data_IF_328960010430
#
_entry.id   IF_328960010430
#
_cell.length_a   1.000
_cell.length_b   1.000
_cell.length_c   1.000
_cell.angle_alpha   90.00
_cell.angle_beta   90.00
_cell.angle_gamma   90.00
#
_symmetry.space_group_name_H-M   'P 1'
#
loop_
_entity.id
_entity.type
_entity.pdbx_description
1 polymer ?
#
# COMPACT_ATOMS: atom_id res chain seq x y z
N UNK A 1 -11.19 16.11 26.04
CA UNK A 1 -10.52 15.80 24.89
C UNK A 1 -11.45 14.35 24.94
N UNK A 2 -12.15 14.13 23.43
CA UNK A 2 -12.95 12.59 23.06
C UNK A 2 -11.93 11.38 23.13
N UNK A 3 -12.23 10.70 24.28
CA UNK A 3 -11.21 9.55 24.25
C UNK A 3 -11.23 8.69 23.05
N UNK A 4 -10.20 8.35 22.59
CA UNK A 4 -10.03 7.28 21.05
C UNK A 4 -10.55 5.90 21.71
N UNK A 5 -11.44 5.69 20.84
CA UNK A 5 -11.83 4.02 20.82
C UNK A 5 -11.15 2.92 20.63
N UNK A 6 -10.59 1.57 21.35
CA UNK A 6 -9.93 1.06 21.41
C UNK A 6 -10.18 0.04 19.91
N UNK A 7 -9.50 -0.44 18.98
CA UNK A 7 -9.97 -1.08 18.28
C UNK A 7 -9.86 -2.45 18.19
N UNK A 8 -11.67 -2.94 17.98
CA UNK A 8 -11.91 -4.12 18.51
C UNK A 8 -11.53 -5.37 17.11
N UNK A 9 -10.69 -6.80 17.08
CA UNK A 9 -10.49 -7.30 15.73
C UNK A 9 -11.07 -8.88 16.13
N UNK A 10 -11.21 -8.79 17.09
CA UNK A 10 -12.23 -9.97 18.08
C UNK A 10 -13.58 -10.60 16.38
N UNK A 11 -14.16 -9.73 16.13
CA UNK A 11 -15.50 -10.14 15.43
C UNK A 11 -14.77 -10.31 14.06
N UNK A 12 -13.55 -9.89 14.16
CA UNK A 12 -12.81 -10.52 12.46
C UNK A 12 -11.24 -11.36 12.55
N UNK A 13 -11.36 -12.37 13.91
CA UNK A 13 -10.24 -12.23 14.23
C UNK A 13 -9.70 -13.84 13.38
N UNK A 14 -11.19 -14.43 12.91
CA UNK A 14 -11.01 -15.46 11.47
C UNK A 14 -10.51 -15.16 10.39
N UNK A 15 -10.67 -14.49 9.94
CA UNK A 15 -9.47 -13.58 8.70
C UNK A 15 -8.12 -12.94 9.22
N UNK A 16 -7.81 -12.46 10.54
CA UNK A 16 -6.79 -11.85 10.68
C UNK A 16 -6.26 -12.81 11.99
N UNK A 17 -5.23 -13.71 11.57
CA UNK A 17 -4.84 -14.30 12.94
C UNK A 17 -3.82 -14.41 13.37
N UNK A 18 -2.96 -12.87 12.62
CA UNK A 18 -1.85 -12.59 12.84
C UNK A 18 -0.96 -12.14 14.11
N UNK A 19 -0.28 -12.46 14.38
CA UNK A 19 0.28 -11.48 15.74
C UNK A 19 0.88 -10.29 15.35
N UNK A 20 0.66 -9.50 16.12
CA UNK A 20 0.24 -7.81 16.11
C UNK A 20 2.20 -7.58 16.90
N UNK A 21 2.97 -7.16 16.17
CA UNK A 21 4.05 -5.99 16.55
C UNK A 21 4.26 -4.77 16.36
N UNK A 22 5.28 -3.98 17.48
CA UNK A 22 5.43 -3.00 17.22
C UNK A 22 6.23 -2.41 17.33
N UNK A 23 6.79 -1.22 16.72
CA UNK A 23 8.44 -0.41 17.00
C UNK A 23 8.15 0.23 17.32
N UNK A 24 8.88 1.31 18.01
CA UNK A 24 8.63 3.19 18.32
C UNK A 24 9.37 3.53 16.88
N UNK A 25 8.35 4.35 16.60
CA UNK A 25 9.06 5.36 15.50
C UNK A 25 8.34 7.29 16.24
N UNK A 26 9.86 7.47 16.36
CA UNK A 26 9.80 8.82 16.77
C UNK A 26 8.34 9.24 17.66
N UNK A 27 8.29 8.10 19.09
CA UNK A 27 8.01 8.20 19.80
C UNK A 27 6.48 7.37 19.83
N UNK A 28 5.69 7.39 18.41
CA UNK A 28 4.22 6.65 18.13
C UNK A 28 4.95 4.54 18.31
N UNK A 29 3.83 4.44 18.57
CA UNK A 29 3.88 2.84 18.30
C UNK A 29 3.35 2.23 16.94
N UNK A 30 4.35 2.23 15.88
CA UNK A 30 4.01 1.61 14.24
C UNK A 30 3.89 0.13 14.48
N UNK A 31 2.84 -0.22 14.21
CA UNK A 31 2.42 -1.54 14.12
C UNK A 31 2.72 -2.22 12.67
N UNK A 32 3.29 -3.77 13.21
CA UNK A 32 3.24 -4.25 11.57
C UNK A 32 2.77 -5.77 11.68
N UNK A 33 2.77 -6.41 10.56
CA UNK A 33 2.71 -7.93 10.88
C UNK A 33 3.76 -8.55 10.68
N UNK A 34 4.28 -9.70 11.24
CA UNK A 34 5.72 -10.49 10.43
C UNK A 34 5.73 -11.70 10.75
N UNK A 35 4.97 -12.59 9.45
CA UNK A 35 5.02 -14.05 9.82
C UNK A 35 5.89 -14.93 9.07
N UNK A 36 6.25 -15.91 8.73
CA UNK A 36 7.08 -16.63 8.49
C UNK A 36 8.54 -16.62 8.62
N UNK A 37 9.38 -16.82 7.36
CA UNK A 37 10.70 -17.01 7.05
C UNK A 37 11.04 -17.09 6.16
N UNK A 38 12.10 -16.81 5.69
CA UNK A 38 13.03 -16.62 4.48
C UNK A 38 13.13 -15.64 3.96
N UNK A 39 12.83 -15.50 2.47
CA UNK A 39 13.18 -14.10 1.59
C UNK A 39 12.03 -13.49 1.90
N UNK A 40 12.44 -11.91 2.11
CA UNK A 40 11.42 -10.56 2.88
C UNK A 40 10.27 -10.42 1.79
N UNK A 41 9.30 -10.33 1.88
CA UNK A 41 8.00 -9.71 0.90
C UNK A 41 7.92 -8.83 1.82
N UNK A 42 7.94 -7.51 1.58
CA UNK A 42 7.31 -6.08 2.10
C UNK A 42 6.36 -5.79 1.64
N UNK A 43 4.98 -5.60 2.21
CA UNK A 43 3.58 -5.51 1.67
C UNK A 43 3.15 -3.85 1.99
N UNK A 44 3.01 -2.83 1.29
CA UNK A 44 2.64 -1.24 1.21
C UNK A 44 1.65 -1.09 1.16
N UNK A 45 0.50 -0.90 2.01
CA UNK A 45 -0.86 -0.76 1.88
C UNK A 45 -1.11 0.74 1.78
N UNK A 46 -2.16 1.21 0.90
CA UNK A 46 -2.32 2.91 0.92
C UNK A 46 -4.07 3.07 1.64
N UNK A 47 -4.69 3.92 1.14
CA UNK A 47 -5.71 4.43 2.09
C UNK A 47 -7.12 4.29 1.25
N UNK A 48 -7.91 3.72 2.38
CA UNK A 48 -8.32 3.67 3.70
C UNK A 48 -7.96 2.42 4.13
N UNK A 49 -7.16 1.55 3.18
CA UNK A 49 -6.98 0.26 3.76
C UNK A 49 -5.47 0.10 4.94
N UNK A 50 -5.32 -1.14 5.56
CA UNK A 50 -4.10 -1.34 6.43
C UNK A 50 -3.92 -2.84 6.21
N UNK A 51 -2.80 -3.08 7.19
CA UNK A 51 -2.42 -4.73 7.09
C UNK A 51 -3.66 -5.64 6.59
N UNK A 52 -4.63 -5.82 7.25
CA UNK A 52 -5.73 -6.57 6.71
C UNK A 52 -6.31 -7.16 5.22
N UNK A 53 -5.70 -5.94 4.56
CA UNK A 53 -6.32 -5.99 3.08
C UNK A 53 -5.22 -7.00 2.12
N UNK A 54 -4.12 -7.35 3.53
CA UNK A 54 -3.24 -8.51 2.55
C UNK A 54 -3.25 -9.85 3.25
N UNK A 55 -4.25 -9.74 4.05
CA UNK A 55 -4.44 -11.20 4.70
C UNK A 55 -4.24 -12.26 3.96
N UNK A 56 -4.88 -12.52 2.76
CA UNK A 56 -4.91 -13.27 2.18
C UNK A 56 -3.47 -13.96 1.48
N UNK A 57 -2.46 -12.71 1.12
CA UNK A 57 -1.66 -12.69 0.38
C UNK A 57 -0.26 -13.25 1.89
N UNK A 58 -0.54 -12.64 2.87
CA UNK A 58 0.39 -13.33 4.10
C UNK A 58 0.13 -14.60 4.31
N UNK A 59 -1.41 -15.36 4.28
CA UNK A 59 -1.52 -16.26 4.76
C UNK A 59 -0.91 -17.47 3.51
N UNK A 60 -1.30 -16.88 2.44
CA UNK A 60 -0.69 -17.83 1.37
C UNK A 60 1.14 -17.93 1.38
N UNK A 61 1.63 -16.83 1.84
CA UNK A 61 3.30 -16.60 1.16
C UNK A 61 4.00 -17.46 2.45
N UNK A 62 3.56 -16.99 3.86
CA UNK A 62 4.37 -16.85 5.23
C UNK A 62 4.90 -18.45 5.27
N UNK A 63 4.02 -19.32 4.30
CA UNK A 63 5.18 -20.71 4.81
C UNK A 63 6.37 -21.49 3.90
N UNK A 64 6.47 -19.94 3.27
CA UNK A 64 7.68 -20.30 2.20
C UNK A 64 8.79 -18.54 2.58
N UNK A 65 8.19 -17.58 2.36
CA UNK A 65 8.63 -16.22 2.95
C UNK A 65 8.65 -15.14 3.91
N UNK A 66 9.36 -14.61 4.23
CA UNK A 66 9.12 -13.73 5.37
C UNK A 66 8.06 -12.39 5.16
N UNK A 67 6.86 -12.61 5.25
CA UNK A 67 5.57 -11.02 5.22
C UNK A 67 5.32 -10.73 5.86
N UNK A 68 6.26 -9.12 6.00
CA UNK A 68 6.17 -8.15 6.60
C UNK A 68 4.88 -6.62 6.15
N UNK A 69 4.41 -6.39 7.21
CA UNK A 69 3.31 -5.99 6.48
C UNK A 69 2.84 -4.54 7.26
N UNK A 70 3.22 -3.56 7.45
CA UNK A 70 3.30 -2.21 8.31
C UNK A 70 1.73 -1.67 8.32
N UNK A 71 1.60 -0.96 8.89
CA UNK A 71 0.44 0.12 9.13
C UNK A 71 1.01 0.98 9.11
N UNK A 72 0.72 1.90 8.35
CA UNK A 72 0.95 3.62 8.20
C UNK A 72 0.58 3.68 9.82
N UNK A 73 1.18 5.18 10.25
CA UNK A 73 0.77 5.72 11.15
C UNK A 73 -0.43 6.66 11.14
N UNK A 74 -1.59 6.02 11.90
CA UNK A 74 -2.64 6.63 11.33
C UNK A 74 -3.35 5.41 11.22
N UNK A 75 -3.66 4.71 10.63
CA UNK A 75 -3.91 3.40 10.12
C UNK A 75 -3.75 2.39 10.50
N UNK A 76 -4.76 1.28 10.51
CA UNK A 76 -4.51 -0.31 11.30
C UNK A 76 -4.69 0.26 12.69
N UNK A 77 -3.54 -0.80 13.33
CA UNK A 77 -3.49 -0.71 14.75
C UNK A 77 -2.42 0.25 15.29
N UNK A 78 -1.61 0.93 14.07
CA UNK A 78 -0.49 1.86 14.37
C UNK A 78 -1.21 2.89 14.94
N UNK A 79 -0.04 3.79 15.78
CA UNK A 79 -0.93 4.88 16.95
C UNK A 79 -1.47 6.27 15.90
N UNK A 80 -2.31 6.92 16.25
CA UNK A 80 -3.16 7.86 15.32
C UNK A 80 -3.04 9.41 15.99
N UNK A 81 -1.72 9.66 16.00
CA UNK A 81 -1.01 11.27 16.73
C UNK A 81 -2.23 12.24 16.04
N UNK A 82 -2.37 13.35 16.62
CA UNK A 82 -2.90 14.39 16.36
C UNK A 82 -2.06 15.24 14.64
N UNK A 83 -2.47 16.27 14.02
CA UNK A 83 -1.56 16.45 13.15
C UNK A 83 -0.97 17.75 13.16
N UNK A 84 -0.56 17.86 15.15
CA UNK A 84 0.20 18.68 15.28
C UNK A 84 1.81 17.98 15.70
N UNK A 85 1.20 17.12 16.79
CA UNK A 85 2.68 15.95 16.99
C UNK A 85 2.89 14.92 15.92
N UNK A 86 2.00 14.64 14.67
CA UNK A 86 2.97 13.92 13.29
C UNK A 86 2.20 14.69 12.12
N UNK A 87 2.78 14.84 10.88
CA UNK A 87 2.80 15.88 9.83
C UNK A 87 2.11 15.16 8.69
N UNK A 88 2.01 13.65 8.80
CA UNK A 88 0.76 13.07 7.72
C UNK A 88 1.82 13.15 6.10
N UNK A 89 2.75 13.55 6.08
CA UNK A 89 3.35 13.83 4.78
C UNK A 89 4.12 12.67 4.26
N UNK A 90 3.71 12.61 3.00
CA UNK A 90 4.37 11.67 2.03
C UNK A 90 5.27 11.05 2.39
N UNK A 91 6.59 11.95 2.63
CA UNK A 91 7.88 12.00 2.93
C UNK A 91 8.30 11.23 4.00
N UNK A 92 7.41 11.60 5.44
CA UNK A 92 7.43 10.73 5.91
C UNK A 92 6.99 9.40 6.80
N UNK A 93 6.07 8.82 5.71
CA UNK A 93 5.35 7.80 5.22
C UNK A 93 6.66 7.14 4.87
N UNK A 94 7.86 7.47 4.35
CA UNK A 94 8.66 6.69 3.25
C UNK A 94 9.97 6.61 4.49
N UNK A 95 9.76 7.52 5.51
CA UNK A 95 11.09 7.59 6.50
C UNK A 95 10.09 6.73 7.46
N UNK A 96 8.99 6.28 7.66
CA UNK A 96 8.96 5.32 8.74
C UNK A 96 8.77 3.82 8.34
N UNK A 97 8.49 3.84 7.07
CA UNK A 97 8.71 2.20 6.39
C UNK A 97 10.07 2.18 6.45
N UNK A 98 11.26 2.82 5.94
CA UNK A 98 12.49 2.86 6.10
C UNK A 98 13.45 2.55 7.39
N UNK A 99 12.56 3.53 8.49
CA UNK A 99 12.65 3.02 9.83
C UNK A 99 12.29 1.80 10.21
N UNK A 100 11.38 1.14 9.72
CA UNK A 100 10.70 -0.23 10.12
C UNK A 100 12.04 -1.32 9.11
N UNK A 101 12.17 -1.21 7.86
CA UNK A 101 12.85 -1.89 7.72
C UNK A 101 14.12 -2.04 7.58
N UNK A 102 15.17 -0.85 7.89
CA UNK A 102 16.54 -1.07 9.21
C UNK A 102 16.01 -1.51 10.47
N UNK A 103 15.39 -1.71 11.20
CA UNK A 103 14.84 -1.96 12.32
C UNK A 103 14.95 -3.52 12.36
N UNK A 104 14.02 -3.99 11.48
CA UNK A 104 13.78 -5.53 11.47
C UNK A 104 15.39 -5.91 10.96
N UNK A 105 16.37 -5.74 10.57
CA UNK A 105 17.87 -5.73 10.38
C UNK A 105 17.57 -6.55 9.04
N UNK A 106 16.71 -6.27 8.21
CA UNK A 106 16.64 -7.15 6.79
C UNK A 106 17.72 -7.17 5.93
N UNK A 107 18.63 -8.37 5.75
CA UNK A 107 19.84 -7.80 4.76
C UNK A 107 19.51 -8.04 3.72
N UNK A 108 18.56 -9.52 3.35
CA UNK A 108 18.39 -9.98 2.27
C UNK A 108 17.42 -8.77 1.63
N UNK A 109 17.42 -9.33 0.06
CA UNK A 109 16.83 -8.24 -1.36
C UNK A 109 15.60 -8.56 -1.14
N UNK A 110 14.34 -7.08 -0.86
CA UNK A 110 13.43 -7.03 -0.91
C UNK A 110 12.63 -7.48 -1.83
N UNK A 111 11.45 -8.48 -1.83
CA UNK A 111 10.32 -8.12 -2.58
C UNK A 111 9.20 -7.19 -2.35
N UNK A 112 8.88 -5.74 -2.91
CA UNK A 112 7.63 -5.31 -2.69
C UNK A 112 6.54 -5.04 -3.01
N UNK A 113 5.63 -5.34 -1.95
CA UNK A 113 4.29 -5.65 -2.74
C UNK A 113 3.40 -4.76 -2.50
N UNK A 114 3.17 -3.32 -3.73
CA UNK A 114 2.73 -2.47 -3.42
C UNK A 114 1.32 -2.15 -4.06
N UNK A 115 0.10 -1.41 -3.19
CA UNK A 115 -1.35 -1.06 -3.62
C UNK A 115 -1.51 -0.07 -3.43
N UNK A 116 -2.24 1.07 -4.14
CA UNK A 116 -2.49 2.64 -3.81
C UNK A 116 -1.60 3.31 -3.42
N UNK A 117 -1.43 4.35 -2.53
CA UNK A 117 -0.15 5.08 -1.46
C UNK A 117 0.56 4.12 -1.09
N UNK A 118 0.66 2.72 -1.37
CA UNK A 118 1.82 2.09 -0.87
C UNK A 118 2.59 1.81 -2.21
N UNK A 119 2.58 2.48 -3.74
CA UNK A 119 2.90 2.05 -4.78
C UNK A 119 4.73 3.56 -4.50
N UNK A 120 3.41 5.11 -3.79
CA UNK A 120 4.13 5.70 -3.63
C UNK A 120 5.30 5.67 -3.06
N UNK A 121 4.79 5.25 -1.81
CA UNK A 121 5.50 5.10 -0.57
C UNK A 121 7.04 3.86 -0.82
N UNK A 122 6.09 2.82 -1.38
CA UNK A 122 7.64 1.92 -1.44
C UNK A 122 8.50 2.25 -2.73
N UNK A 123 7.91 2.68 -4.10
CA UNK A 123 8.62 2.84 -4.88
C UNK A 123 9.69 4.36 -4.55
N UNK A 124 9.15 4.95 -3.47
CA UNK A 124 10.65 6.05 -3.00
C UNK A 124 11.41 5.62 -2.00
N UNK A 125 11.02 5.00 -1.30
CA UNK A 125 11.76 3.77 -0.56
C UNK A 125 12.69 3.30 -1.41
N UNK A 126 12.29 2.44 -2.57
CA UNK A 126 13.15 2.08 -3.46
C UNK A 126 13.95 2.97 -4.17
N UNK A 127 13.90 3.75 -4.79
CA UNK A 127 14.74 4.87 -5.07
C UNK A 127 16.08 5.53 -4.08
N UNK A 128 15.33 5.32 -2.66
CA UNK A 128 16.58 5.41 -1.79
C UNK A 128 17.51 4.43 -1.63
N UNK A 129 17.17 3.11 -1.78
CA UNK A 129 18.02 1.83 -1.70
C UNK A 129 17.65 0.91 -2.79
N UNK A 130 17.67 1.55 -4.24
CA UNK A 130 17.83 0.29 -5.22
C UNK A 130 18.61 -0.73 -4.74
N UNK A 131 19.82 -1.05 -4.50
CA UNK A 131 20.82 -2.30 -4.09
C UNK A 131 19.58 -3.19 -3.15
N UNK A 132 19.05 -3.26 -2.68
CA UNK A 132 18.22 -3.49 -1.62
C UNK A 132 17.10 -4.15 -2.16
N UNK A 133 16.27 -3.98 -3.09
CA UNK A 133 15.32 -4.30 -4.16
C UNK A 133 15.49 -5.50 -4.67
N UNK A 134 15.02 -6.46 -4.92
CA UNK A 134 14.97 -8.03 -5.40
C UNK A 134 13.96 -7.68 -6.97
N UNK A 135 12.49 -7.45 -6.54
CA UNK A 135 11.26 -7.49 -7.51
C UNK A 135 9.85 -6.87 -6.92
N UNK A 136 9.33 -6.54 -7.61
CA UNK A 136 7.87 -5.76 -7.11
C UNK A 136 6.79 -6.48 -7.90
N UNK A 137 5.62 -6.28 -7.02
CA UNK A 137 4.16 -6.73 -7.34
C UNK A 137 3.24 -5.69 -6.97
N UNK A 138 2.83 -5.14 -8.32
CA UNK A 138 1.94 -3.54 -8.30
C UNK A 138 0.50 -4.14 -8.36
N UNK A 139 -0.29 -3.74 -7.61
CA UNK A 139 -1.81 -3.55 -7.80
C UNK A 139 -2.17 -2.51 -7.81
N UNK A 140 -2.96 -2.12 -8.28
CA UNK A 140 -4.07 -0.81 -8.65
C UNK A 140 -3.53 0.28 -8.04
N UNK A 141 -1.66 1.08 -8.28
CA UNK A 141 -1.30 2.01 -7.73
C UNK A 141 -0.56 2.66 -8.98
N UNK A 142 0.15 3.80 -8.29
CA UNK A 142 0.84 4.50 -9.29
C UNK A 142 2.24 4.83 -8.32
N UNK A 143 3.33 5.64 -8.83
CA UNK A 143 4.74 6.03 -8.68
C UNK A 143 4.91 7.17 -9.20
N UNK A 144 4.01 7.55 -10.21
CA UNK A 144 4.75 8.60 -11.61
C UNK A 144 3.28 10.22 -11.05
N UNK A 145 3.39 11.13 -12.08
CA UNK A 145 2.76 11.83 -12.13
C UNK A 145 1.43 11.54 -12.88
N UNK A 146 0.07 12.21 -12.49
CA UNK A 146 -1.28 11.71 -13.42
C UNK A 146 -0.90 11.53 -14.73
N UNK A 147 -0.80 10.28 -15.58
CA UNK A 147 -0.81 10.32 -16.99
C UNK A 147 -1.70 11.98 -17.70
N UNK A 148 -0.77 12.23 -19.23
CA UNK A 148 -1.20 13.57 -19.82
C UNK A 148 -2.56 13.75 -19.99
N UNK A 149 -2.73 14.81 -19.45
CA UNK A 149 -4.59 15.23 -19.67
C UNK A 149 -5.49 14.86 -19.11
N UNK A 150 -4.71 14.14 -17.80
CA UNK A 150 -5.66 13.28 -17.14
C UNK A 150 -6.83 14.55 -16.31
N UNK A 151 -7.99 14.80 -15.93
CA UNK A 151 -8.69 15.72 -14.85
C UNK A 151 -8.82 15.19 -13.80
N UNK A 152 -7.97 16.40 -12.52
CA UNK A 152 -8.21 15.78 -11.38
C UNK A 152 -9.68 15.91 -11.19
N UNK A 153 -9.94 14.68 -10.64
CA UNK A 153 -11.17 14.47 -10.10
C UNK A 153 -11.98 15.14 -9.36
N UNK A 154 -13.53 15.70 -9.72
CA UNK A 154 -14.17 17.12 -8.86
C UNK A 154 -14.04 17.31 -7.04
N UNK A 155 -14.26 16.08 -7.01
CA UNK A 155 -14.38 15.01 -5.45
C UNK A 155 -12.92 15.61 -4.52
N UNK A 156 -12.11 15.27 -5.28
CA UNK A 156 -10.51 15.89 -4.73
C UNK A 156 -9.78 17.17 -4.57
N UNK A 157 -11.24 18.27 -5.35
CA UNK A 157 -10.66 19.03 -5.41
C UNK A 157 -11.15 20.31 -4.64
N UNK A 158 -12.67 19.34 -4.30
CA UNK A 158 -13.64 19.71 -3.01
C UNK A 158 -12.85 19.72 -1.73
N UNK A 159 -12.78 18.53 -2.20
CA UNK A 159 -11.97 18.24 -0.54
C UNK A 159 -10.78 18.97 0.30
N UNK A 160 -9.94 19.38 -0.86
CA UNK A 160 -8.79 19.95 -0.81
C UNK A 160 -9.11 21.61 -0.21
N UNK A 161 -10.04 22.00 -0.93
CA UNK A 161 -10.57 23.84 -0.93
C UNK A 161 -11.59 23.74 0.07
N UNK A 162 -12.42 23.11 0.54
CA UNK A 162 -13.20 23.23 1.37
C UNK A 162 -12.97 22.05 2.60
N UNK A 163 -11.68 22.76 3.33
CA UNK A 163 -11.28 21.64 4.43
C UNK A 163 -12.19 21.18 5.81
N UNK A 164 -12.91 22.61 6.32
CA UNK A 164 -13.57 22.27 7.32
C UNK A 164 -14.61 21.23 6.90
N UNK A 165 -15.89 21.81 5.80
CA UNK A 165 -16.39 20.54 5.17
C UNK A 165 -15.65 19.02 5.39
N UNK A 166 -14.33 18.74 4.14
CA UNK A 166 -13.85 17.72 4.23
C UNK A 166 -13.31 16.91 5.73
N UNK A 167 -13.10 17.87 6.45
CA UNK A 167 -13.03 17.24 7.75
C UNK A 167 -13.84 16.80 8.60
N UNK A 168 -15.30 17.08 8.39
CA UNK A 168 -16.08 17.04 8.95
C UNK A 168 -16.75 15.62 8.12
N UNK A 169 -16.71 15.66 6.94
CA UNK A 169 -17.53 14.31 6.20
C UNK A 169 -16.21 13.21 6.55
N UNK A 170 -15.37 13.39 6.55
CA UNK A 170 -13.88 12.10 6.17
C UNK A 170 -14.09 12.28 7.92
N UNK A 171 -13.67 12.78 8.96
CA UNK A 171 -13.70 12.35 10.35
C UNK A 171 -14.73 12.12 11.56
N UNK A 172 -15.92 12.93 10.90
CA UNK A 172 -16.84 13.27 11.48
C UNK A 172 -18.28 11.89 11.10
N UNK A 173 -18.26 11.79 10.04
CA UNK A 173 -19.45 10.98 9.64
C UNK A 173 -18.40 9.57 8.71
N UNK A 174 -17.47 9.24 8.80
CA UNK A 174 -16.40 8.88 8.08
C UNK A 174 -16.68 7.87 6.47
N UNK A 175 -16.86 9.40 5.81
CA UNK A 175 -17.42 8.82 4.51
C UNK A 175 -16.67 8.57 3.48
N UNK A 176 -15.51 8.97 3.93
CA UNK A 176 -14.25 8.23 2.98
C UNK A 176 -13.77 6.58 2.78
N UNK A 177 -13.65 6.30 4.55
CA UNK A 177 -13.65 5.04 4.34
C UNK A 177 -14.52 4.17 4.25
N UNK A 178 -15.87 4.88 4.68
CA UNK A 178 -17.57 4.14 4.10
C UNK A 178 -17.63 3.94 2.33
N UNK A 179 -17.36 5.20 1.71
CA UNK A 179 -17.44 5.03 1.01
C UNK A 179 -16.62 3.99 -0.18
N UNK A 180 -15.35 3.59 0.32
CA UNK A 180 -14.66 2.85 -0.07
C UNK A 180 -14.70 1.08 -0.05
N UNK A 181 -16.04 1.21 1.21
CA UNK A 181 -16.21 -0.49 1.32
C UNK A 181 -17.20 -0.63 0.16
N UNK A 182 -17.68 0.29 -0.63
CA UNK A 182 -19.09 -0.05 -1.51
C UNK A 182 -18.49 0.43 -3.16
N UNK A 183 -17.55 1.39 -3.57
CA UNK A 183 -16.94 1.32 -4.24
C UNK A 183 -15.59 0.96 -4.67
N UNK A 184 -14.90 0.83 -3.81
CA UNK A 184 -13.73 -0.15 -4.46
C UNK A 184 -13.38 -1.33 -4.44
N UNK A 185 -14.42 -2.32 -4.25
CA UNK A 185 -14.50 -3.81 -5.15
C UNK A 185 -15.59 -3.80 -5.69
N UNK A 186 -15.18 -4.17 -7.14
CA UNK A 186 -16.41 -4.77 -8.46
C UNK A 186 -17.03 -5.58 -7.60
N UNK A 187 -17.18 -7.13 -7.42
CA UNK A 187 -17.94 -8.13 -6.82
C UNK A 187 -18.76 -7.58 -5.25
N UNK A 188 -18.09 -6.64 -4.64
CA UNK A 188 -18.68 -6.44 -3.23
C UNK A 188 -18.28 -7.09 -2.03
N UNK A 189 -18.00 -6.43 -1.43
CA UNK A 189 -17.10 -7.10 0.23
C UNK A 189 -18.40 -7.68 0.95
N UNK A 190 -18.03 -8.71 1.80
CA UNK A 190 -18.63 -10.00 2.96
C UNK A 190 -18.66 -8.52 3.89
N UNK A 191 -19.61 -9.05 5.16
CA UNK A 191 -19.99 -8.63 6.25
C UNK A 191 -18.55 -8.58 6.77
N UNK A 192 -18.12 -9.55 6.98
CA UNK A 192 -16.80 -9.80 7.94
C UNK A 192 -15.25 -8.76 7.02
N UNK A 193 -15.31 -9.09 6.15
CA UNK A 193 -14.08 -7.76 5.34
C UNK A 193 -14.84 -6.86 5.28
N UNK A 194 -15.84 -6.03 5.42
CA UNK A 194 -16.43 -5.00 5.81
C UNK A 194 -16.07 -4.81 7.40
N UNK A 195 -16.55 -5.16 7.60
CA UNK A 195 -15.89 -5.31 9.58
C UNK A 195 -14.60 -4.71 9.50
N UNK A 196 -13.64 -5.63 9.55
CA UNK A 196 -11.79 -5.70 9.22
C UNK A 196 -11.41 -4.49 8.78
N UNK A 197 -11.69 -3.97 7.30
CA UNK A 197 -11.57 -2.71 6.74
C UNK A 197 -11.91 -1.37 7.52
N UNK A 198 -13.17 -1.48 8.21
CA UNK A 198 -13.59 -0.15 8.80
C UNK A 198 -12.88 -0.17 10.02
N UNK A 199 -12.57 -1.46 10.61
CA UNK A 199 -12.77 -1.36 12.53
C UNK A 199 -11.41 -0.30 12.78
N UNK A 200 -10.40 0.01 12.21
CA UNK A 200 -9.54 1.18 12.74
C UNK A 200 -10.40 1.93 12.54
N UNK A 201 -10.74 2.72 11.92
CA UNK A 201 -11.83 3.80 11.61
C UNK A 201 -13.05 4.20 12.30
N UNK A 202 -13.17 3.84 13.40
CA UNK A 202 -14.03 3.94 14.66
C UNK A 202 -14.73 5.07 15.39
N UNK A 203 -14.00 6.29 15.50
CA UNK A 203 -13.95 6.92 16.20
C UNK A 203 -13.31 8.66 15.47
N UNK A 204 -13.94 9.78 15.79
CA UNK A 204 -13.01 11.27 15.37
C UNK A 204 -11.85 10.81 15.13
N UNK A 205 -11.34 10.44 15.96
CA UNK A 205 -9.16 10.60 16.02
C UNK A 205 -9.07 9.35 15.20
N UNK A 206 -9.43 8.46 15.05
CA UNK A 206 -8.81 7.44 14.10
C UNK A 206 -8.98 7.55 13.15
N UNK A 207 -9.95 8.52 12.22
CA UNK A 207 -9.97 8.82 10.85
C UNK A 207 -9.09 10.29 10.56
N UNK A 208 -7.81 10.59 11.52
CA UNK A 208 -7.40 11.42 10.74
C UNK A 208 -6.10 11.22 9.75
N UNK A 209 -5.76 10.55 9.48
CA UNK A 209 -4.84 9.56 8.48
C UNK A 209 -5.47 9.77 6.97
N UNK A 210 -7.05 9.05 7.21
CA UNK A 210 -7.65 8.75 6.04
C UNK A 210 -8.14 10.42 5.57
N UNK A 211 -8.11 11.45 5.82
CA UNK A 211 -8.13 12.25 6.03
C UNK A 211 -7.08 13.24 5.07
N UNK A 212 -5.97 12.91 6.01
CA UNK A 212 -4.48 13.67 5.66
C UNK A 212 -3.74 13.09 4.14
N UNK A 213 -4.44 11.90 4.31
CA UNK A 213 -3.58 11.39 2.56
C UNK A 213 -4.43 12.12 1.84
N UNK A 214 -5.68 12.06 1.60
CA UNK A 214 -6.44 12.58 -0.01
C UNK A 214 -5.52 14.49 0.54
N UNK A 215 -5.25 15.09 1.55
CA UNK A 215 -4.79 16.58 1.67
C UNK A 215 -3.69 16.45 1.08
N UNK A 216 -2.59 14.90 1.36
CA UNK A 216 -0.89 14.98 0.47
C UNK A 216 -1.05 14.98 -0.81
N UNK A 217 -2.54 14.22 -1.34
CA UNK A 217 -1.98 14.15 -2.89
C UNK A 217 -1.38 15.43 -3.42
N UNK A 218 -0.21 14.92 -4.65
CA UNK A 218 0.83 15.80 -5.26
C UNK A 218 -0.16 16.19 -6.02
N UNK A 219 -1.32 16.81 -6.37
CA UNK A 219 -1.85 17.33 -8.27
C UNK A 219 -1.01 18.27 -8.57
N UNK A 220 0.03 19.35 -7.42
CA UNK A 220 -0.15 20.50 -8.07
C UNK A 220 1.47 20.34 -7.08
N UNK A 221 2.48 21.15 -8.35
CA UNK A 221 3.63 21.94 -8.09
C UNK A 221 3.83 22.71 -6.79
N UNK A 222 2.79 23.16 -6.29
CA UNK A 222 2.45 24.09 -4.59
C UNK A 222 2.59 23.16 -3.83
N UNK A 223 2.07 22.04 -3.94
CA UNK A 223 1.91 20.95 -2.87
C UNK A 223 3.21 20.27 -2.27
N UNK A 224 3.86 20.16 -0.93
CA UNK A 224 5.17 19.62 -0.79
C UNK A 224 5.74 18.24 -1.10
N UNK A 225 4.65 17.49 -1.75
CA UNK A 225 4.71 16.16 -1.77
C UNK A 225 4.88 15.96 -3.41
N UNK A 226 5.06 16.87 -3.98
CA UNK A 226 4.93 16.93 -5.71
C UNK A 226 6.48 16.78 -6.06
N UNK A 227 7.62 17.12 -4.87
CA UNK A 227 8.72 17.11 -5.63
C UNK A 227 9.08 15.78 -5.47
N UNK A 228 9.03 15.15 -4.78
CA UNK A 228 9.31 13.53 -4.17
C UNK A 228 8.78 12.93 -5.02
N UNK A 229 7.39 12.84 -5.47
CA UNK A 229 6.86 12.49 -6.65
C UNK A 229 7.26 12.95 -7.91
N UNK A 230 7.83 14.19 -8.38
CA UNK A 230 7.94 14.13 -9.76
C UNK A 230 9.59 13.18 -9.71
N UNK A 231 10.40 13.16 -8.90
CA UNK A 231 11.57 12.81 -8.20
C UNK A 231 11.46 11.37 -8.38
N UNK A 232 10.70 10.71 -8.09
CA UNK A 232 10.48 9.03 -7.92
C UNK A 232 10.34 8.75 -9.81
N UNK A 233 9.05 10.00 -10.28
CA UNK A 233 8.55 9.84 -11.92
C UNK A 233 9.95 9.70 -12.81
N UNK A 234 10.53 10.62 -12.84
CA UNK A 234 11.74 11.07 -13.57
C UNK A 234 13.04 9.71 -12.99
N UNK A 235 13.01 9.36 -12.42
CA UNK A 235 14.05 8.18 -11.97
C UNK A 235 13.56 6.58 -12.09
N UNK A 236 11.93 6.13 -12.47
CA UNK A 236 11.53 4.97 -12.39
C UNK A 236 12.70 3.95 -13.41
N UNK A 237 12.78 4.54 -14.39
CA UNK A 237 13.68 3.47 -15.25
C UNK A 237 14.90 3.01 -14.61
N UNK A 238 15.31 3.25 -13.65
CA UNK A 238 16.43 2.68 -12.84
C UNK A 238 15.95 1.15 -12.41
N UNK A 239 14.46 0.84 -12.46
CA UNK A 239 14.36 -0.37 -12.09
C UNK A 239 13.66 -1.17 -13.24
N UNK A 240 13.81 -0.48 -14.60
CA UNK A 240 13.53 -1.19 -15.77
C UNK A 240 14.24 -2.99 -15.85
N UNK A 241 14.78 -3.24 -15.36
CA UNK A 241 15.46 -4.61 -15.36
C UNK A 241 15.22 -5.34 -14.19
N UNK A 242 14.58 -4.78 -13.19
CA UNK A 242 14.15 -5.89 -12.10
C UNK A 242 12.74 -6.94 -12.50
N UNK A 243 12.80 -7.53 -11.77
CA UNK A 243 11.20 -8.35 -12.39
C UNK A 243 10.37 -7.55 -11.55
N UNK A 244 8.77 -7.63 -12.27
CA UNK A 244 8.11 -6.86 -11.97
C UNK A 244 7.06 -7.34 -12.80
N UNK A 245 5.85 -7.75 -11.49
CA UNK A 245 4.50 -8.46 -12.12
C UNK A 245 3.68 -7.13 -11.32
N UNK A 246 2.51 -7.06 -12.98
CA UNK A 246 1.78 -6.08 -12.22
C UNK A 246 0.05 -6.68 -12.27
N UNK A 247 -0.49 -6.47 -11.51
CA UNK A 247 -1.75 -7.40 -11.38
C UNK A 247 -3.08 -6.32 -11.22
N UNK A 248 -3.70 -5.95 -11.93
CA UNK A 248 -4.90 -4.64 -12.46
C UNK A 248 -6.24 -5.04 -12.49
N UNK A 249 -6.76 -3.89 -11.68
CA UNK A 249 -8.40 -4.38 -11.45
C UNK A 249 -8.98 -3.36 -12.22
N UNK A 250 -9.66 -3.48 -13.66
CA UNK A 250 -9.86 -2.69 -14.69
C UNK A 250 -11.11 -1.90 -14.17
N UNK A 251 -11.82 -1.92 -13.51
CA UNK A 251 -13.25 -0.87 -12.73
C UNK A 251 -12.66 -0.10 -11.48
N UNK A 252 -11.32 0.28 -11.46
CA UNK A 252 -10.53 0.77 -10.57
C UNK A 252 -11.06 2.59 -11.06
N UNK A 253 -11.32 3.89 -10.69
CA UNK A 253 -12.16 4.71 -10.72
C UNK A 253 -10.76 5.64 -10.29
N UNK A 254 -9.72 5.59 -9.77
CA UNK A 254 -8.90 5.92 -9.24
C UNK A 254 -7.55 5.57 -9.69
N UNK A 255 -7.17 4.44 -9.82
CA UNK A 255 -6.06 3.98 -11.37
C UNK A 255 -6.65 3.25 -11.83
N UNK A 256 -7.19 4.06 -12.94
CA UNK A 256 -7.52 3.48 -14.08
C UNK A 256 -7.04 3.08 -15.18
N UNK A 257 -7.43 2.44 -16.56
CA UNK A 257 -6.77 1.57 -17.08
C UNK A 257 -5.81 2.59 -17.72
N UNK A 258 -5.48 3.95 -18.08
CA UNK A 258 -4.64 4.83 -18.18
C UNK A 258 -3.06 4.89 -17.78
N UNK A 259 -3.50 4.59 -15.93
CA UNK A 259 -2.30 4.54 -15.24
C UNK A 259 -1.87 2.49 -15.62
N UNK A 260 -2.71 1.83 -15.92
CA UNK A 260 -1.88 0.65 -16.51
C UNK A 260 -0.66 0.44 -17.95
N UNK A 261 -1.23 1.82 -18.90
CA UNK A 261 -0.77 1.35 -19.97
C UNK A 261 0.21 2.81 -19.38
N UNK A 262 0.56 3.34 -18.93
CA UNK A 262 1.54 3.83 -18.28
C UNK A 262 2.55 3.25 -17.62
N UNK A 263 2.37 2.28 -16.91
CA UNK A 263 3.15 1.29 -16.11
C UNK A 263 3.92 0.38 -17.51
N UNK A 264 2.90 -0.23 -18.10
CA UNK A 264 3.31 -1.19 -19.36
C UNK A 264 4.19 -0.04 -20.30
N UNK A 265 3.82 0.81 -20.54
CA UNK A 265 4.83 1.69 -21.38
C UNK A 265 6.30 2.16 -20.70
N UNK A 266 6.47 2.30 -19.40
CA UNK A 266 7.77 2.29 -18.96
C UNK A 266 8.23 0.86 -18.63
N UNK A 267 7.59 0.20 -18.17
CA UNK A 267 8.40 -1.55 -17.60
C UNK A 267 7.50 -2.17 -19.25
N UNK A 268 8.01 -2.28 -20.11
CA UNK A 268 7.15 -3.42 -21.22
C UNK A 268 7.77 -4.77 -21.12
N UNK A 269 8.69 -4.83 -20.10
CA UNK A 269 9.11 -6.66 -19.55
C UNK A 269 8.27 -6.91 -18.41
N UNK A 270 7.74 -6.17 -18.19
CA UNK A 270 6.57 -6.36 -17.07
C UNK A 270 5.80 -7.90 -17.37
N UNK A 271 5.69 -8.91 -15.86
CA UNK A 271 4.61 -10.07 -16.53
C UNK A 271 3.11 -9.14 -15.87
N UNK A 272 2.40 -9.00 -16.72
CA UNK A 272 0.74 -8.33 -16.29
C UNK A 272 -0.50 -9.14 -16.43
N UNK A 273 -1.36 -8.80 -15.89
CA UNK A 273 -2.48 -9.66 -15.44
C UNK A 273 -3.49 -8.27 -15.44
N UNK A 274 -4.74 -8.39 -16.34
CA UNK A 274 -5.50 -7.76 -16.07
C UNK A 274 -6.61 -8.07 -15.27
N UNK A 275 -7.63 -8.11 -14.99
CA UNK A 275 -9.01 -8.65 -14.47
C UNK A 275 -10.31 -7.67 -14.65
N UNK A 276 -11.43 -7.96 -15.95
CA UNK A 276 -11.83 -7.21 -16.41
C UNK A 276 -13.08 -7.41 -14.95
N UNK A 277 -12.90 -8.30 -14.06
CA UNK A 277 -13.91 -8.65 -12.82
C UNK A 277 -13.91 -7.81 -11.42
N UNK A 278 -12.73 -7.06 -11.82
CA UNK A 278 -11.83 -6.47 -10.60
C UNK A 278 -11.92 -5.12 -10.04
N UNK A 279 -11.94 -4.33 -9.29
CA UNK A 279 -12.02 -3.04 -9.05
C UNK A 279 -10.76 -2.72 -8.53
N UNK A 280 -10.97 -1.56 -7.62
CA UNK A 280 -9.67 -1.17 -6.73
C UNK A 280 -8.81 -1.52 -5.70
N UNK A 281 -9.89 -2.43 -5.15
CA UNK A 281 -9.89 -3.58 -4.08
C UNK A 281 -9.37 -4.87 -4.54
N UNK A 282 -8.61 -5.06 -5.92
CA UNK A 282 -8.25 -6.10 -6.63
C UNK A 282 -8.22 -7.43 -5.82
N UNK A 283 -7.05 -7.52 -4.63
CA UNK A 283 -7.09 -8.66 -4.28
C UNK A 283 -8.51 -9.41 -3.39
N UNK A 284 -9.06 -8.32 -3.20
CA UNK A 284 -10.08 -8.53 -2.51
C UNK A 284 -11.91 -9.26 -3.02
N UNK A 285 -11.39 -8.81 -5.31
CA UNK A 285 -12.78 -9.30 -5.82
C UNK A 285 -11.92 -10.28 -6.38
N UNK A 286 -10.60 -10.69 -6.74
CA UNK A 286 -9.91 -11.89 -7.22
C UNK A 286 -8.55 -12.61 -6.50
N UNK A 287 -8.49 -12.55 -5.64
CA UNK A 287 -7.64 -13.78 -4.49
C UNK A 287 -7.28 -15.19 -5.26
N UNK A 288 -8.52 -15.46 -5.33
CA UNK A 288 -7.86 -16.57 -5.93
C UNK A 288 -7.39 -16.64 -7.59
N UNK A 289 -7.39 -15.58 -8.05
CA UNK A 289 -6.36 -15.54 -8.98
C UNK A 289 -5.03 -15.06 -8.86
N UNK A 290 -5.08 -14.03 -8.06
CA UNK A 290 -3.71 -13.16 -8.16
C UNK A 290 -2.71 -13.90 -7.22
N UNK A 291 -3.53 -14.74 -5.96
CA UNK A 291 -2.43 -15.64 -5.30
C UNK A 291 -1.16 -16.35 -5.78
N UNK A 292 -2.18 -17.25 -6.59
CA UNK A 292 -1.46 -18.56 -7.45
C UNK A 292 -0.44 -17.39 -8.56
N UNK A 293 -0.60 -16.54 -9.19
CA UNK A 293 0.17 -15.66 -10.18
C UNK A 293 1.46 -15.25 -9.04
N UNK A 294 1.25 -14.62 -8.04
CA UNK A 294 2.20 -13.93 -7.34
C UNK A 294 3.27 -15.02 -7.30
N UNK A 295 2.50 -16.30 -6.10
CA UNK A 295 3.39 -17.42 -6.04
C UNK A 295 4.30 -17.82 -7.13
N UNK A 296 3.97 -17.99 -8.37
CA UNK A 296 4.46 -18.39 -9.57
C UNK A 296 5.70 -17.34 -10.00
N UNK A 297 5.34 -16.19 -9.88
CA UNK A 297 6.32 -15.26 -9.94
C UNK A 297 7.35 -14.95 -9.15
N UNK A 298 6.88 -15.12 -7.95
CA UNK A 298 7.83 -15.23 -7.24
C UNK A 298 8.85 -16.60 -6.96
N UNK A 299 8.22 -17.68 -7.30
CA UNK A 299 9.39 -19.22 -8.08
C UNK A 299 10.24 -19.04 -9.12
N UNK A 300 9.65 -18.29 -10.50
CA UNK A 300 10.47 -17.78 -11.32
C UNK A 300 11.60 -16.92 -11.20
N UNK A 301 11.19 -16.13 -9.77
CA UNK A 301 12.33 -14.94 -9.54
C UNK A 301 12.89 -15.01 -8.46
N UNK A 302 13.43 -16.15 -8.05
CA UNK A 302 14.58 -15.73 -7.01
C UNK A 302 15.19 -15.27 -6.71
N UNK A 303 15.20 -14.52 -5.23
CA UNK A 303 16.28 -13.95 -4.69
C UNK A 303 17.75 -13.99 -5.43
N UNK A 304 18.69 -13.31 -5.78
CA UNK A 304 20.03 -12.96 -6.20
C UNK A 304 20.79 -13.71 -5.80
N UNK A 305 20.81 -14.02 -4.20
CA UNK A 305 21.74 -15.10 -4.09
C UNK A 305 21.90 -16.38 -4.27
N UNK A 306 20.61 -16.91 -5.04
CA UNK A 306 20.84 -18.01 -5.63
C UNK A 306 21.39 -18.16 -7.28
N UNK A 307 21.33 -17.40 -7.55
CA UNK A 307 22.03 -17.02 -9.30
C UNK A 307 23.29 -17.06 -9.21
N UNK A 308 24.21 -17.65 -8.30
CA UNK A 308 25.88 -17.34 -8.33
C UNK A 308 26.14 -19.12 -7.86
N UNK A 309 25.20 -19.75 -7.71
CA UNK A 309 25.85 -20.94 -7.53
C UNK A 309 25.36 -22.24 -8.72
N UNK A 310 24.76 -21.57 -9.24
CA UNK A 310 23.67 -22.75 -10.61
C UNK A 310 25.03 -22.40 -11.90
N UNK A 311 26.10 -22.11 -12.15
CA UNK A 311 26.62 -21.84 -12.90
C UNK A 311 28.37 -22.27 -13.08
N UNK A 312 28.69 -23.34 -12.04
CA UNK A 312 29.81 -23.79 -11.80
C UNK A 312 29.90 -25.63 -12.20
N UNK A 313 28.87 -26.19 -12.15
CA UNK A 313 28.36 -27.54 -13.26
C UNK A 313 27.97 -27.74 -14.48
N UNK A 314 28.88 -27.17 -15.23
CA UNK A 314 28.99 -28.02 -16.89
C UNK A 314 30.15 -27.41 -17.52
#
# INVERSE_FOLDING_TARGET
MLKRKPIDIESFRHLYPFESHFMDVNGFKYHYVDEGSGEPVVMVHGNPTWSFYYRALIQSLSDRYRTIVPDHIGCGLSDKPDGKTYDYKFKTRVDDLEALIENLEIKEKITLVLHDWGGFIGMAYALRHPERIGRFVLMNTAAFLPPANKPIPMTLKLIRRLKPLATLAVQGFNLFARGALFKNSYKGLSKDVKAGLIAPYNCWQNRIATLKFVQDIHLTQNNPSYGLVKKIDQNLELFSNYPMLICWGEHDFVFDMDYLAEWQHRFPEAEVHHFPEAGHYVLEDVPDKIIPIVNRFLDQHPGIEDRGQMTEDR
#
